data_IF_122245189789
#
_entry.id   IF_122245189789
#
_cell.length_a   1.000
_cell.length_b   1.000
_cell.length_c   1.000
_cell.angle_alpha   90.00
_cell.angle_beta   90.00
_cell.angle_gamma   90.00
#
_symmetry.space_group_name_H-M   'P 1'
#
loop_
_entity.id
_entity.type
_entity.pdbx_description
1 polymer ?
#
# COMPACT_ATOMS: atom_id res chain seq x y z
N UNK A 1 -29.01 -33.10 0.92
CA UNK A 1 -28.74 -31.28 0.65
C UNK A 1 -27.37 -31.53 0.56
N UNK A 2 -26.77 -31.00 -0.83
CA UNK A 2 -25.07 -30.88 -1.30
C UNK A 2 -23.95 -31.14 -0.09
N UNK A 3 -23.29 -32.53 -1.01
CA UNK A 3 -21.90 -32.08 -1.04
C UNK A 3 -21.07 -30.66 -1.16
N UNK A 4 -20.47 -30.38 0.23
CA UNK A 4 -18.93 -29.10 -0.01
C UNK A 4 -17.80 -30.71 -0.20
N UNK A 5 -17.78 -31.29 -1.14
CA UNK A 5 -16.77 -31.75 -1.27
C UNK A 5 -15.93 -30.51 -2.06
N UNK A 6 -15.25 -30.26 -1.45
CA UNK A 6 -13.53 -29.67 -1.76
C UNK A 6 -12.74 -29.46 -0.29
N UNK A 7 -11.84 -30.05 -0.45
CA UNK A 7 -11.26 -29.96 0.78
C UNK A 7 -10.13 -28.97 0.13
N UNK A 8 -10.42 -27.96 0.21
CA UNK A 8 -9.41 -26.42 0.08
C UNK A 8 -8.14 -27.22 0.77
N UNK A 9 -6.93 -27.48 -0.69
CA UNK A 9 -5.91 -27.98 -0.24
C UNK A 9 -5.22 -27.40 1.20
N UNK A 10 -5.48 -27.96 1.94
CA UNK A 10 -4.66 -27.60 3.46
C UNK A 10 -3.40 -27.17 3.68
N UNK A 11 -2.72 -26.39 3.66
CA UNK A 11 -1.66 -25.87 3.41
C UNK A 11 -0.50 -26.75 4.00
N UNK A 12 0.25 -27.78 3.43
CA UNK A 12 1.31 -28.41 4.01
C UNK A 12 2.19 -27.57 4.57
N UNK A 13 2.89 -28.18 5.43
CA UNK A 13 4.75 -27.24 6.31
C UNK A 13 5.41 -27.09 5.34
N UNK A 14 5.39 -27.83 3.97
CA UNK A 14 6.65 -27.85 3.24
C UNK A 14 6.10 -26.58 2.07
N UNK A 15 4.52 -26.64 1.80
CA UNK A 15 4.50 -25.91 0.57
C UNK A 15 4.81 -24.51 1.41
N UNK A 16 4.08 -24.16 2.83
CA UNK A 16 4.13 -22.99 3.65
C UNK A 16 5.76 -22.79 3.78
N UNK A 17 6.86 -23.28 4.02
CA UNK A 17 8.12 -23.12 3.91
C UNK A 17 8.60 -22.51 2.46
N UNK A 18 8.48 -23.30 1.23
CA UNK A 18 8.46 -22.43 0.04
C UNK A 18 7.85 -20.80 -0.26
N UNK A 19 6.86 -20.92 0.33
CA UNK A 19 5.93 -19.68 0.49
C UNK A 19 6.77 -18.66 1.05
N UNK A 20 7.30 -18.97 2.16
CA UNK A 20 8.02 -18.58 3.47
C UNK A 20 9.38 -17.45 2.59
N UNK A 21 9.88 -18.61 1.87
CA UNK A 21 11.48 -18.72 1.09
C UNK A 21 11.48 -17.73 -0.39
N UNK A 22 9.64 -17.67 -0.87
CA UNK A 22 9.66 -17.16 -2.37
C UNK A 22 9.55 -15.32 -1.49
N UNK A 23 8.99 -15.26 -0.50
CA UNK A 23 8.41 -13.68 0.48
C UNK A 23 9.90 -13.34 0.97
N UNK A 24 10.82 -14.12 1.47
CA UNK A 24 12.38 -13.69 1.76
C UNK A 24 12.76 -12.85 0.91
N UNK A 25 13.12 -13.92 0.04
CA UNK A 25 13.77 -13.45 -1.43
C UNK A 25 12.95 -11.89 -1.86
N UNK A 26 11.35 -12.31 -2.09
CA UNK A 26 11.52 -10.92 -2.73
C UNK A 26 11.13 -9.68 -1.31
N UNK A 27 11.06 -9.70 -0.03
CA UNK A 27 11.40 -8.63 0.13
C UNK A 27 12.42 -8.16 0.75
N UNK A 28 13.60 -9.37 0.43
CA UNK A 28 14.85 -9.23 0.44
C UNK A 28 15.55 -8.13 -0.24
N UNK A 29 14.90 -8.77 -1.64
CA UNK A 29 15.18 -8.07 -3.17
C UNK A 29 14.48 -6.10 -2.95
N UNK A 30 13.76 -6.71 -2.26
CA UNK A 30 13.03 -4.64 -2.31
C UNK A 30 14.13 -4.17 -1.12
N UNK A 31 14.16 -4.82 -0.08
CA UNK A 31 15.14 -3.95 0.71
C UNK A 31 16.11 -3.64 0.48
N UNK A 32 17.09 -4.67 -0.08
CA UNK A 32 18.25 -4.09 -0.73
C UNK A 32 18.17 -3.22 -2.29
N UNK A 33 16.98 -2.90 -2.54
CA UNK A 33 16.57 -2.05 -3.56
C UNK A 33 16.60 -0.73 -3.02
N UNK A 34 15.84 -0.62 -2.16
CA UNK A 34 15.53 0.38 -1.22
C UNK A 34 16.89 1.44 -0.70
N UNK A 35 17.52 0.16 -0.16
CA UNK A 35 18.81 0.67 0.26
C UNK A 35 19.81 1.50 -0.63
N UNK A 36 20.17 0.43 -1.97
CA UNK A 36 20.77 1.08 -2.96
C UNK A 36 20.55 2.28 -3.92
N UNK A 37 18.76 2.88 -3.38
CA UNK A 37 18.89 3.93 -4.39
C UNK A 37 18.54 4.82 -2.85
N UNK A 38 18.99 4.63 -1.90
CA UNK A 38 19.44 5.58 -0.45
C UNK A 38 17.48 5.81 -0.35
N UNK A 39 16.66 5.17 0.08
CA UNK A 39 15.18 5.34 0.41
C UNK A 39 15.09 4.68 1.72
N UNK A 40 15.01 5.09 2.60
CA UNK A 40 15.25 4.87 4.32
C UNK A 40 13.63 4.47 4.00
N UNK A 41 12.54 5.48 3.75
CA UNK A 41 11.11 5.36 4.23
C UNK A 41 10.27 3.68 4.00
N UNK A 42 10.85 3.22 3.54
CA UNK A 42 10.50 1.89 3.44
C UNK A 42 9.10 1.62 4.06
N UNK A 43 9.06 1.80 5.21
CA UNK A 43 7.83 1.77 6.00
C UNK A 43 6.19 1.84 4.80
N UNK A 44 6.22 2.75 4.40
CA UNK A 44 5.51 3.68 2.93
C UNK A 44 5.11 2.51 2.04
N UNK A 45 5.96 1.93 1.50
CA UNK A 45 5.80 0.92 0.86
C UNK A 45 5.30 -0.63 1.11
N UNK A 46 5.87 -0.42 2.60
CA UNK A 46 5.23 -2.01 2.96
C UNK A 46 3.80 -1.31 3.48
N UNK A 47 3.19 -0.49 3.90
CA UNK A 47 1.93 -0.30 4.14
C UNK A 47 1.23 -0.26 3.01
N UNK A 48 1.47 0.34 1.68
CA UNK A 48 0.56 -0.25 0.36
C UNK A 48 0.50 -1.57 0.17
N UNK A 49 1.56 -2.50 0.40
CA UNK A 49 1.45 -3.91 -0.10
C UNK A 49 0.81 -4.59 0.91
N UNK A 50 0.90 -4.09 2.13
CA UNK A 50 0.01 -4.48 3.38
C UNK A 50 -1.33 -4.37 3.44
N UNK A 51 -1.86 -3.41 2.47
CA UNK A 51 -3.39 -2.95 1.94
C UNK A 51 -3.47 -3.80 0.78
N UNK A 52 -2.82 -3.16 0.08
CA UNK A 52 -3.22 -4.20 -1.74
C UNK A 52 -3.24 -5.65 -1.94
N UNK A 53 -2.00 -5.93 -1.56
CA UNK A 53 -1.59 -7.74 -1.29
C UNK A 53 -2.61 -8.20 -0.05
N UNK A 54 -2.74 -7.72 1.15
CA UNK A 54 -3.50 -8.45 2.02
C UNK A 54 -4.55 -8.28 2.42
N UNK A 55 -5.38 -7.08 2.25
CA UNK A 55 -6.49 -6.53 1.85
C UNK A 55 -7.12 -6.85 0.79
N UNK A 56 -6.44 -6.02 -0.02
CA UNK A 56 -7.21 -6.59 -1.54
C UNK A 56 -6.92 -7.34 -2.43
N UNK A 57 -6.16 -8.53 -1.46
CA UNK A 57 -5.41 -9.71 -2.43
C UNK A 57 -4.82 -9.38 -3.37
N UNK A 58 -4.19 -8.42 -4.10
CA UNK A 58 -3.77 -7.97 -5.33
C UNK A 58 -4.14 -7.93 -6.22
N UNK A 59 -5.64 -7.62 -5.79
CA UNK A 59 -6.67 -7.22 -7.31
C UNK A 59 -5.91 -5.26 -8.05
N UNK A 60 -5.76 -6.49 -9.65
CA UNK A 60 -5.64 -5.28 -10.35
C UNK A 60 -5.94 -3.86 -10.58
N UNK A 61 -7.48 -4.27 -10.57
CA UNK A 61 -8.81 -3.35 -10.70
C UNK A 61 -8.65 -2.27 -9.44
N UNK A 62 -8.68 -2.85 -8.26
CA UNK A 62 -8.19 -1.88 -6.82
C UNK A 62 -6.93 -1.32 -6.78
N UNK A 63 -5.88 -1.53 -7.53
CA UNK A 63 -4.89 -0.79 -7.58
C UNK A 63 -4.69 1.00 -8.07
N UNK A 64 -5.16 1.34 -8.87
CA UNK A 64 -5.81 2.78 -8.92
C UNK A 64 -6.31 3.45 -7.69
N UNK A 65 -7.15 2.71 -7.05
CA UNK A 65 -7.55 3.09 -5.96
C UNK A 65 -6.74 3.35 -4.59
N UNK A 66 -5.89 2.29 -4.79
CA UNK A 66 -4.85 2.14 -3.38
C UNK A 66 -4.05 2.96 -3.88
N UNK A 67 -3.46 3.39 -5.32
CA UNK A 67 -2.60 4.24 -5.53
C UNK A 67 -2.83 5.28 -4.66
N UNK A 68 -3.96 6.05 -5.52
CA UNK A 68 -4.51 7.51 -4.82
C UNK A 68 -4.78 7.49 -3.43
N UNK A 69 -5.36 6.60 -3.16
CA UNK A 69 -5.36 7.35 -1.45
C UNK A 69 -4.28 6.90 -0.85
N UNK A 70 -3.22 5.64 -1.05
CA UNK A 70 -1.92 6.08 -0.24
C UNK A 70 -0.90 7.38 -0.76
N UNK A 71 -1.12 8.02 -1.69
CA UNK A 71 -0.96 9.28 -2.23
C UNK A 71 -1.09 10.44 -1.33
N UNK A 72 -2.63 10.44 -1.33
CA UNK A 72 -3.57 11.60 -0.35
C UNK A 72 -3.39 11.43 0.95
N UNK A 73 -3.07 9.86 1.62
CA UNK A 73 -2.97 9.88 2.49
C UNK A 73 -1.68 9.96 3.26
N UNK A 74 -0.47 9.84 2.60
CA UNK A 74 1.15 10.17 2.70
C UNK A 74 0.61 12.15 2.52
N UNK A 75 0.48 12.44 1.11
CA UNK A 75 0.21 14.05 1.69
C UNK A 75 -0.17 14.86 2.25
N UNK A 76 -1.42 14.27 3.05
CA UNK A 76 -2.07 14.80 4.40
C UNK A 76 -1.01 14.36 5.87
N UNK A 77 -0.44 13.54 5.82
CA UNK A 77 0.83 13.09 6.41
C UNK A 77 1.90 14.70 6.73
N UNK A 78 2.30 14.92 5.20
CA UNK A 78 3.19 15.60 5.08
C UNK A 78 2.53 17.34 5.25
N UNK A 79 1.35 17.68 4.82
CA UNK A 79 0.41 18.92 5.36
C UNK A 79 0.62 19.07 6.81
N UNK A 80 -0.08 17.87 7.56
CA UNK A 80 0.16 17.97 8.78
C UNK A 80 1.21 18.50 9.86
N UNK A 81 2.77 18.50 8.81
CA UNK A 81 4.01 18.98 9.36
C UNK A 81 3.89 20.39 8.73
N UNK A 82 3.70 20.49 7.34
CA UNK A 82 3.70 21.57 6.68
C UNK A 82 2.76 22.96 7.00
N UNK A 83 1.85 22.50 7.81
CA UNK A 83 1.22 23.33 7.93
C UNK A 83 1.45 24.43 8.70
N UNK A 84 1.05 23.80 10.21
CA UNK A 84 2.40 24.48 11.29
C UNK A 84 3.23 25.52 11.14
N UNK A 85 4.36 24.77 10.29
CA UNK A 85 5.71 25.79 9.48
C UNK A 85 5.42 26.97 8.93
N UNK A 86 3.97 26.75 7.78
CA UNK A 86 3.57 27.88 7.11
C UNK A 86 2.86 29.11 7.78
N UNK A 87 1.60 28.68 8.31
CA UNK A 87 0.63 29.41 9.03
C UNK A 87 0.88 29.27 10.66
N UNK A 88 1.84 29.12 11.21
CA UNK A 88 1.68 28.79 12.46
C UNK A 88 1.28 28.12 13.35
N UNK A 89 1.76 27.06 14.69
CA UNK A 89 1.11 26.39 15.01
C UNK A 89 -0.35 26.02 15.19
N UNK A 90 -0.95 26.70 15.61
CA UNK A 90 -2.34 27.02 16.22
C UNK A 90 -3.37 27.04 15.14
N UNK A 91 -2.82 27.81 13.96
CA UNK A 91 -3.29 28.06 12.65
C UNK A 91 -3.15 26.78 11.49
N UNK A 92 -2.36 26.31 11.51
CA UNK A 92 -1.81 24.92 10.47
C UNK A 92 -2.26 23.68 11.10
N UNK A 93 -2.62 23.89 12.61
CA UNK A 93 -3.29 22.76 13.02
C UNK A 93 -4.76 22.46 13.05
N UNK A 94 -5.84 24.02 13.27
CA UNK A 94 -6.31 24.27 12.45
C UNK A 94 -7.23 24.02 11.12
N UNK A 95 -5.92 24.35 10.53
CA UNK A 95 -6.34 24.08 9.09
C UNK A 95 -6.49 22.66 8.81
N UNK A 96 -5.26 21.98 9.24
CA UNK A 96 -5.20 20.46 9.18
C UNK A 96 -6.22 19.83 9.39
N UNK A 97 -6.95 20.08 10.75
CA UNK A 97 -8.08 19.53 11.62
C UNK A 97 -9.09 19.56 10.07
N UNK A 98 -9.19 20.79 9.49
CA UNK A 98 -10.72 20.95 9.03
C UNK A 98 -10.30 19.92 7.71
N UNK A 99 -9.34 19.69 7.08
CA UNK A 99 -8.54 19.31 6.10
C UNK A 99 -9.45 17.31 6.64
N UNK A 100 -9.16 16.83 7.37
CA UNK A 100 -9.28 15.97 7.71
C UNK A 100 -10.63 15.70 8.38
N UNK A 101 -11.10 17.06 8.84
CA UNK A 101 -13.08 16.60 9.09
C UNK A 101 -13.90 16.83 7.82
N UNK A 102 -13.02 17.21 6.47
CA UNK A 102 -13.73 17.23 5.16
C UNK A 102 -13.52 15.85 4.54
N UNK A 103 -12.82 15.43 4.61
CA UNK A 103 -12.38 14.07 4.02
C UNK A 103 -13.02 13.06 4.79
N UNK A 104 -12.89 13.10 6.18
CA UNK A 104 -14.15 11.89 6.45
C UNK A 104 -15.48 12.63 5.99
N UNK A 105 -15.84 13.90 6.12
CA UNK A 105 -17.58 13.88 5.43
C UNK A 105 -17.14 13.36 4.25
N UNK A 106 -16.48 13.70 3.13
CA UNK A 106 -16.34 13.09 1.75
C UNK A 106 -16.76 11.13 1.68
N UNK A 107 -15.82 10.78 2.60
CA UNK A 107 -15.98 9.30 3.09
C UNK A 107 -16.96 9.11 3.57
N UNK A 108 -17.96 9.48 4.04
CA UNK A 108 -19.10 9.18 4.80
C UNK A 108 -20.57 9.56 3.64
N UNK A 109 -20.44 10.31 3.04
CA UNK A 109 -21.00 10.39 1.97
C UNK A 109 -20.91 9.78 0.78
N UNK A 110 -19.69 9.23 0.75
CA UNK A 110 -19.63 7.99 -0.25
C UNK A 110 -18.74 8.56 -1.51
N UNK A 111 -18.18 9.96 -1.44
CA UNK A 111 -17.62 11.08 -2.41
C UNK A 111 -16.23 11.06 -2.81
N UNK A 112 -15.85 10.99 -4.16
CA UNK A 112 -14.62 11.07 -4.47
C UNK A 112 -13.77 9.48 -3.83
N UNK A 113 -14.52 7.89 -4.39
CA UNK A 113 -14.54 7.07 -3.29
C UNK A 113 -13.11 6.14 -4.12
N UNK A 114 -12.28 7.05 -4.93
CA UNK A 114 -11.31 6.73 -5.40
C UNK A 114 -10.00 7.06 -4.73
N UNK A 115 -9.81 8.56 -4.23
CA UNK A 115 -9.02 8.89 -3.70
C UNK A 115 -9.31 9.32 -1.96
N UNK A 116 -10.37 9.22 -1.41
CA UNK A 116 -10.86 9.18 -0.30
C UNK A 116 -11.46 7.78 -0.23
N UNK A 117 -10.65 6.79 0.83
CA UNK A 117 -11.12 5.26 1.32
C UNK A 117 -9.92 4.77 2.15
N UNK A 118 -10.42 3.98 2.72
CA UNK A 118 -9.26 3.01 3.69
C UNK A 118 -7.97 2.88 3.30
N UNK A 119 -7.05 2.93 2.02
CA UNK A 119 -5.74 3.10 1.97
C UNK A 119 -5.52 4.81 2.70
N UNK A 120 -6.56 5.80 2.11
CA UNK A 120 -6.27 6.84 2.53
C UNK A 120 -6.43 7.00 4.56
N UNK A 121 -7.02 5.98 5.06
CA UNK A 121 -6.89 6.56 6.34
C UNK A 121 -6.06 5.75 7.00
N UNK A 122 -5.76 4.71 6.58
CA UNK A 122 -4.60 4.41 6.81
C UNK A 122 -3.28 4.55 6.83
N UNK A 123 -2.77 5.71 5.74
CA UNK A 123 -1.89 6.36 5.89
C UNK A 123 -2.12 7.38 6.74
N UNK A 124 -2.89 7.87 6.87
CA UNK A 124 -3.24 9.17 8.00
C UNK A 124 -2.91 8.97 9.04
N UNK A 125 -3.48 7.65 9.03
CA UNK A 125 -3.14 6.89 10.86
C UNK A 125 -1.95 6.84 11.19
N UNK A 126 -1.17 6.48 10.43
CA UNK A 126 0.50 5.72 10.53
C UNK A 126 1.32 7.51 10.23
N UNK A 127 0.89 8.15 9.59
CA UNK A 127 1.90 9.65 9.38
C UNK A 127 1.06 10.32 10.65
N UNK A 128 0.07 10.28 11.05
CA UNK A 128 -0.19 11.17 12.50
C UNK A 128 0.46 11.00 13.59
N UNK A 129 0.88 9.54 13.55
CA UNK A 129 1.93 9.12 14.57
C UNK A 129 3.35 10.21 14.95
N UNK A 130 3.68 10.65 15.82
CA UNK A 130 4.40 11.55 16.51
C UNK A 130 5.80 11.46 16.09
N UNK A 131 6.06 10.13 16.48
CA UNK A 131 7.07 9.07 16.15
C UNK A 131 7.73 9.09 14.47
N UNK A 132 7.00 9.17 13.65
CA UNK A 132 7.17 9.10 12.06
C UNK A 132 7.29 10.42 11.87
N UNK A 133 6.65 11.53 12.57
CA UNK A 133 6.33 12.75 11.80
C UNK A 133 7.63 13.25 12.56
N UNK A 134 8.50 13.06 13.80
CA UNK A 134 9.68 13.77 13.82
C UNK A 134 10.97 13.62 13.63
N UNK A 135 10.92 12.04 12.45
CA UNK A 135 11.95 11.79 11.80
C UNK A 135 12.05 11.67 10.10
N UNK A 136 10.59 11.76 9.90
CA UNK A 136 10.46 11.44 8.22
C UNK A 136 10.81 12.38 7.09
N UNK A 137 11.77 11.46 6.25
CA UNK A 137 11.67 12.71 5.02
C UNK A 137 10.80 12.13 4.50
N UNK A 138 9.45 13.17 3.86
CA UNK A 138 8.45 13.00 3.17
C UNK A 138 8.79 12.35 1.87
N UNK A 139 9.76 13.55 1.24
CA UNK A 139 10.38 13.14 -0.24
C UNK A 139 10.29 11.28 -0.41
N UNK A 140 11.52 10.95 0.65
CA UNK A 140 11.76 9.64 0.62
C UNK A 140 10.56 8.79 1.44
N UNK A 141 9.66 9.19 1.80
CA UNK A 141 8.25 8.47 1.42
C UNK A 141 7.62 8.76 0.60
N UNK A 142 7.47 9.17 -0.35
CA UNK A 142 6.91 9.46 -1.79
C UNK A 142 7.75 8.76 -2.67
N UNK A 143 9.12 8.83 -2.18
CA UNK A 143 9.89 7.82 -3.57
C UNK A 143 9.95 6.34 -2.89
N UNK A 144 9.40 5.77 -1.75
CA UNK A 144 9.57 4.40 -1.07
C UNK A 144 8.27 3.99 -2.13
N UNK A 145 6.83 4.64 -1.50
CA UNK A 145 5.84 4.46 -2.20
C UNK A 145 5.62 4.27 -3.58
N UNK A 146 6.60 4.88 -4.12
CA UNK A 146 6.40 5.23 -6.30
C UNK A 146 7.27 3.62 -5.97
N UNK A 147 8.25 3.78 -5.37
CA UNK A 147 9.56 2.14 -5.68
C UNK A 147 8.11 1.28 -5.29
N UNK A 148 7.49 1.28 -4.44
CA UNK A 148 6.57 -0.41 -3.87
C UNK A 148 5.79 -0.47 -4.77
N UNK A 149 4.60 0.59 -5.66
CA UNK A 149 3.79 0.25 -6.26
C UNK A 149 4.56 -0.14 -7.56
N UNK A 150 5.96 0.34 -8.04
CA UNK A 150 6.74 -0.57 -9.12
C UNK A 150 7.08 -1.82 -9.20
N UNK A 151 7.62 -1.66 -8.20
CA UNK A 151 8.47 -3.59 -7.54
C UNK A 151 7.51 -4.34 -6.89
N UNK A 152 6.02 -4.12 -6.49
CA UNK A 152 5.26 -4.45 -6.09
C UNK A 152 3.97 -5.05 -7.22
N UNK A 153 3.64 -3.65 -7.71
CA UNK A 153 2.85 -4.02 -8.64
C UNK A 153 3.22 -5.10 -10.00
N UNK A 154 4.49 -4.56 -10.25
CA UNK A 154 5.47 -5.09 -11.48
C UNK A 154 5.26 -6.25 -11.32
N UNK A 155 5.35 -6.93 -10.26
CA UNK A 155 6.09 -8.51 -9.38
C UNK A 155 4.99 -9.53 -9.75
N UNK A 156 3.57 -8.74 -8.96
CA UNK A 156 2.18 -9.08 -9.40
C UNK A 156 1.71 -9.55 -10.88
N UNK A 157 1.71 -8.12 -11.39
CA UNK A 157 1.50 -7.98 -13.00
C UNK A 157 2.27 -9.57 -13.92
N UNK A 158 3.80 -9.42 -14.04
CA UNK A 158 4.63 -10.54 -14.30
C UNK A 158 3.47 -11.91 -13.96
N UNK A 159 3.77 -12.33 -12.24
CA UNK A 159 3.16 -13.63 -12.70
C UNK A 159 2.09 -13.67 -13.00
N UNK A 160 0.53 -12.77 -12.98
CA UNK A 160 -0.39 -13.16 -13.43
C UNK A 160 0.10 -13.51 -15.15
N UNK A 161 0.77 -12.72 -15.64
CA UNK A 161 1.05 -12.93 -16.99
C UNK A 161 1.52 -14.51 -17.54
N UNK A 162 2.66 -14.71 -16.56
CA UNK A 162 3.10 -16.03 -16.89
C UNK A 162 2.13 -17.08 -16.89
N UNK A 163 1.52 -16.93 -15.37
CA UNK A 163 0.30 -18.25 -15.06
C UNK A 163 -0.76 -18.28 -16.49
N UNK A 164 -0.98 -17.24 -17.31
CA UNK A 164 -1.80 -16.49 -18.43
C UNK A 164 -1.26 -17.69 -19.27
N UNK A 165 -0.06 -17.25 -19.94
CA UNK A 165 0.61 -17.66 -20.69
C UNK A 165 1.11 -18.99 -21.02
N UNK A 166 1.51 -19.85 -19.32
CA UNK A 166 1.43 -21.46 -19.24
C UNK A 166 0.11 -22.32 -19.50
N UNK A 167 -0.94 -21.62 -18.78
CA UNK A 167 -1.79 -22.19 -19.01
C UNK A 167 -2.51 -22.50 -20.52
N UNK A 168 -1.84 -21.37 -21.16
CA UNK A 168 -2.45 -21.26 -23.18
C UNK A 168 -1.62 -22.42 -23.41
N UNK A 169 -0.45 -22.68 -23.01
CA UNK A 169 0.78 -23.69 -23.71
C UNK A 169 0.29 -24.99 -23.21
N UNK A 170 -0.66 -25.35 -22.39
CA UNK A 170 -1.28 -26.83 -21.68
C UNK A 170 -2.71 -26.90 -22.42
N UNK A 171 -3.48 -26.10 -22.97
CA UNK A 171 -4.31 -26.50 -23.58
C UNK A 171 -4.10 -27.44 -25.07
N UNK A 172 -4.51 -28.64 -25.05
CA UNK A 172 -4.51 -29.15 -26.52
C UNK A 172 -5.35 -28.44 -27.46
N UNK A 173 -4.97 -28.81 -28.71
CA UNK A 173 -5.42 -28.13 -29.98
C UNK A 173 -6.73 -29.17 -30.08
#
# INVERSE_FOLDING_TARGET
MNDRTAAESAMTPGKGLLVLLAIIVVVGAFLALGHALGVAEIWAAFLFLLYWAGIEHAAVDRLPACISGAVLGLLLGYLLKMLPLWLGAATGGGVFLALVLLLVYCQVMGWLVVAVNMVTMLYLTVTTIPAIQSGVDFGGAFSALALGIVYFGGLVMAAQWGQKRWAASRMPA
#
